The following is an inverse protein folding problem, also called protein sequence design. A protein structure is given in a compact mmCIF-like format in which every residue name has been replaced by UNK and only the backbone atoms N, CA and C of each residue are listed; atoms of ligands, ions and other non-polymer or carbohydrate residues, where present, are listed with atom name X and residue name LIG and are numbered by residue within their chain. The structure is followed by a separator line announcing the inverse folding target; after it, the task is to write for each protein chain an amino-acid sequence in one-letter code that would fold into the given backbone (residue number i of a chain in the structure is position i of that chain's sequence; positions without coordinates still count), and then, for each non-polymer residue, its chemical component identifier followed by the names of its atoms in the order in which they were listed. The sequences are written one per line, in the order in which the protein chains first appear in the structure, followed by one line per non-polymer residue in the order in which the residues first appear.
data_IF_580031269411
#
_entry.id   IF_580031269411
#
_cell.length_a   1.000
_cell.length_b   1.000
_cell.length_c   1.000
_cell.angle_alpha   90.00
_cell.angle_beta   90.00
_cell.angle_gamma   90.00
#
_symmetry.space_group_name_H-M   'P 1'
#
loop_
_entity.id
_entity.type
_entity.pdbx_description
1 polymer ?
#
# COMPACT_ATOMS: atom_id res chain seq x y z
N UNK A 1 -24.61 -16.23 -62.86
CA UNK A 1 -23.54 -16.26 -63.93
C UNK A 1 -23.21 -17.52 -64.90
N UNK A 2 -24.10 -17.42 -65.89
CA UNK A 2 -24.19 -18.86 -66.34
C UNK A 2 -23.21 -19.15 -67.27
N UNK A 3 -22.28 -19.75 -67.43
CA UNK A 3 -21.56 -20.64 -68.43
C UNK A 3 -21.95 -21.29 -69.29
N UNK A 4 -22.14 -20.49 -70.22
CA UNK A 4 -22.89 -21.41 -71.62
C UNK A 4 -21.52 -22.00 -71.82
N UNK A 5 -20.75 -22.78 -71.83
CA UNK A 5 -19.86 -23.45 -72.29
C UNK A 5 -20.20 -24.69 -72.92
N UNK A 6 -19.70 -24.93 -73.77
CA UNK A 6 -20.29 -25.96 -75.02
C UNK A 6 -20.20 -26.83 -74.69
N UNK A 7 -21.18 -28.26 -75.10
CA UNK A 7 -21.51 -29.32 -74.33
C UNK A 7 -19.87 -30.20 -73.87
N UNK A 8 -19.19 -30.19 -74.61
CA UNK A 8 -17.97 -30.60 -74.53
C UNK A 8 -17.11 -30.12 -72.75
N UNK A 9 -17.11 -28.73 -72.59
CA UNK A 9 -16.81 -28.18 -71.50
C UNK A 9 -17.72 -28.65 -70.42
N UNK A 10 -19.00 -28.90 -70.83
CA UNK A 10 -19.87 -29.39 -69.20
C UNK A 10 -19.77 -31.15 -68.82
N UNK A 11 -19.16 -31.49 -70.18
CA UNK A 11 -18.52 -33.04 -70.39
C UNK A 11 -17.28 -33.42 -69.29
N UNK A 12 -16.34 -32.25 -69.53
CA UNK A 12 -15.49 -32.35 -69.04
C UNK A 12 -15.41 -32.34 -67.26
N UNK A 13 -16.16 -31.02 -67.16
CA UNK A 13 -16.26 -30.48 -65.80
C UNK A 13 -17.14 -31.48 -64.82
N UNK A 14 -18.13 -32.35 -65.52
CA UNK A 14 -19.06 -33.53 -64.98
C UNK A 14 -18.36 -34.66 -65.16
N UNK A 15 -17.15 -35.24 -65.83
CA UNK A 15 -16.11 -35.91 -65.54
C UNK A 15 -15.43 -36.14 -64.55
N UNK A 16 -14.78 -34.41 -64.50
CA UNK A 16 -13.59 -33.59 -63.41
C UNK A 16 -14.44 -34.51 -61.90
N UNK A 17 -15.50 -33.93 -61.93
CA UNK A 17 -16.38 -34.14 -60.82
C UNK A 17 -16.80 -35.77 -60.23
N UNK A 18 -17.01 -36.32 -61.16
CA UNK A 18 -17.35 -37.52 -61.36
C UNK A 18 -15.80 -38.75 -61.21
N UNK A 19 -14.70 -38.17 -61.19
CA UNK A 19 -13.98 -38.74 -61.23
C UNK A 19 -13.25 -38.60 -59.80
N UNK A 20 -12.81 -37.37 -59.02
CA UNK A 20 -13.24 -36.72 -57.71
C UNK A 20 -13.70 -37.25 -56.94
N UNK A 21 -15.10 -38.40 -56.77
CA UNK A 21 -15.71 -38.85 -55.93
C UNK A 21 -15.61 -40.04 -56.39
N UNK A 22 -14.91 -40.50 -56.74
CA UNK A 22 -13.90 -42.00 -57.23
C UNK A 22 -14.82 -42.95 -58.06
N UNK A 23 -15.79 -42.26 -59.03
CA UNK A 23 -17.07 -42.69 -59.74
C UNK A 23 -15.98 -42.62 -61.11
N UNK A 24 -16.51 -43.88 -61.62
CA UNK A 24 -15.67 -43.99 -63.16
C UNK A 24 -16.32 -43.11 -64.26
N UNK A 25 -16.34 -41.99 -64.59
CA UNK A 25 -17.33 -41.45 -65.54
C UNK A 25 -17.44 -42.27 -66.82
N UNK A 26 -18.54 -42.34 -66.96
CA UNK A 26 -19.16 -43.08 -68.22
C UNK A 26 -20.43 -42.07 -68.65
N UNK A 27 -20.56 -42.19 -70.00
CA UNK A 27 -21.78 -41.86 -70.91
C UNK A 27 -22.89 -41.55 -69.81
N UNK A 28 -23.18 -42.38 -69.27
CA UNK A 28 -24.86 -42.09 -69.17
C UNK A 28 -24.63 -41.33 -67.68
N UNK A 29 -23.73 -41.72 -66.71
CA UNK A 29 -23.18 -41.11 -65.62
C UNK A 29 -22.88 -39.31 -66.20
N UNK A 30 -22.35 -39.46 -66.89
CA UNK A 30 -21.61 -37.63 -66.97
C UNK A 30 -23.42 -37.38 -67.78
N UNK A 31 -24.42 -37.80 -68.67
CA UNK A 31 -25.63 -37.48 -68.84
C UNK A 31 -26.42 -37.21 -67.77
N UNK A 32 -26.39 -37.79 -66.85
CA UNK A 32 -27.30 -37.50 -66.21
C UNK A 32 -26.61 -36.35 -64.92
N UNK A 33 -25.66 -35.90 -65.13
CA UNK A 33 -24.79 -34.90 -64.40
C UNK A 33 -25.25 -33.66 -65.43
N UNK A 34 -25.23 -33.89 -66.05
CA UNK A 34 -25.29 -32.13 -67.41
C UNK A 34 -26.84 -32.01 -67.90
N UNK A 35 -27.78 -33.48 -67.36
CA UNK A 35 -28.91 -33.04 -67.98
C UNK A 35 -29.24 -33.02 -69.19
N UNK A 36 -28.37 -32.89 -69.95
CA UNK A 36 -28.68 -32.23 -71.78
C UNK A 36 -27.63 -33.24 -72.81
N UNK A 37 -27.55 -32.77 -74.24
CA UNK A 37 -26.62 -33.42 -74.94
C UNK A 37 -26.98 -34.93 -75.64
N UNK A 38 -26.61 -34.87 -76.62
CA UNK A 38 -26.94 -36.46 -77.33
C UNK A 38 -25.55 -37.81 -76.26
N UNK A 39 -26.04 -38.57 -76.47
CA UNK A 39 -25.09 -39.65 -76.15
C UNK A 39 -23.39 -39.74 -77.03
N UNK A 40 -24.01 -39.36 -78.38
CA UNK A 40 -22.53 -39.72 -79.29
C UNK A 40 -21.72 -38.51 -78.90
N UNK A 41 -22.10 -37.27 -78.57
CA UNK A 41 -21.43 -35.79 -78.19
C UNK A 41 -20.60 -35.95 -77.05
N UNK A 42 -21.58 -36.66 -75.92
CA UNK A 42 -20.95 -36.92 -74.67
C UNK A 42 -19.62 -37.79 -75.00
N UNK A 43 -20.29 -39.09 -75.91
CA UNK A 43 -19.43 -39.88 -75.99
C UNK A 43 -17.35 -39.31 -76.14
N UNK A 44 -17.65 -38.66 -77.54
CA UNK A 44 -16.63 -37.84 -78.21
C UNK A 44 -15.74 -36.81 -77.56
N UNK A 45 -16.52 -36.29 -76.28
CA UNK A 45 -16.17 -35.64 -75.39
C UNK A 45 -15.36 -36.07 -74.43
N UNK A 46 -15.86 -36.90 -73.86
CA UNK A 46 -15.30 -38.03 -72.86
C UNK A 46 -14.09 -38.65 -73.12
N UNK A 47 -13.71 -39.22 -74.72
CA UNK A 47 -12.83 -40.07 -75.06
C UNK A 47 -11.67 -39.10 -75.11
N UNK A 48 -12.23 -37.82 -75.84
CA UNK A 48 -10.70 -36.57 -75.24
C UNK A 48 -10.62 -35.89 -74.05
N UNK A 49 -11.52 -36.11 -73.43
CA UNK A 49 -11.45 -35.68 -71.58
C UNK A 49 -10.03 -37.09 -71.29
N UNK A 50 -10.59 -38.42 -71.62
CA UNK A 50 -9.53 -39.34 -70.95
C UNK A 50 -8.39 -39.69 -71.33
N UNK A 51 -8.38 -38.67 -72.49
CA UNK A 51 -6.50 -38.67 -72.92
C UNK A 51 -6.24 -37.26 -72.64
N UNK A 52 -6.53 -36.34 -72.09
CA UNK A 52 -5.85 -35.20 -71.88
C UNK A 52 -5.57 -35.51 -70.32
N UNK A 53 -6.40 -36.55 -69.96
CA UNK A 53 -6.32 -36.84 -68.40
C UNK A 53 -5.12 -37.27 -67.99
N UNK A 54 -4.60 -38.16 -68.68
CA UNK A 54 -3.16 -38.41 -68.53
C UNK A 54 -2.18 -37.62 -67.93
N UNK A 55 -1.80 -36.62 -69.44
CA UNK A 55 -1.45 -35.53 -69.45
C UNK A 55 -1.50 -34.28 -68.18
N UNK A 56 -2.40 -34.53 -68.01
CA UNK A 56 -2.75 -33.34 -66.74
C UNK A 56 -2.10 -34.33 -65.41
N UNK A 57 -2.54 -35.56 -65.24
CA UNK A 57 -1.60 -36.28 -64.36
C UNK A 57 -0.33 -35.97 -64.32
N UNK A 58 0.18 -36.53 -65.07
CA UNK A 58 1.63 -36.71 -65.71
C UNK A 58 2.46 -34.78 -64.99
N UNK A 59 1.98 -33.91 -65.91
CA UNK A 59 2.61 -32.52 -65.61
C UNK A 59 2.07 -32.29 -63.68
N UNK A 60 0.83 -32.52 -63.53
CA UNK A 60 0.84 -32.50 -61.59
C UNK A 60 1.75 -33.21 -60.52
N UNK A 61 2.18 -34.48 -61.73
CA UNK A 61 3.27 -35.25 -60.69
C UNK A 61 4.99 -34.41 -60.83
N UNK A 62 5.16 -33.38 -62.28
CA UNK A 62 6.43 -33.41 -62.72
C UNK A 62 6.17 -31.63 -62.16
N UNK A 63 5.53 -31.39 -60.81
CA UNK A 63 6.42 -29.93 -59.77
C UNK A 63 8.26 -30.57 -59.33
N UNK A 64 9.04 -29.40 -59.95
CA UNK A 64 10.19 -29.97 -59.91
C UNK A 64 10.64 -29.46 -58.50
N UNK A 65 11.27 -29.92 -57.76
CA UNK A 65 11.83 -29.04 -56.44
C UNK A 65 12.00 -28.43 -56.21
N UNK A 66 11.93 -27.52 -55.44
CA UNK A 66 12.61 -25.84 -55.42
C UNK A 66 13.86 -25.68 -56.14
N UNK A 67 14.24 -24.84 -56.48
CA UNK A 67 15.40 -24.57 -57.06
C UNK A 67 16.11 -24.25 -55.86
N UNK A 68 17.35 -24.61 -56.06
CA UNK A 68 18.38 -24.31 -54.80
C UNK A 68 18.78 -22.68 -54.29
N UNK A 69 18.60 -21.89 -55.70
CA UNK A 69 19.30 -20.72 -55.29
C UNK A 69 17.20 -20.03 -54.36
N UNK A 70 16.22 -20.71 -54.40
CA UNK A 70 15.11 -20.49 -53.61
C UNK A 70 15.18 -20.52 -52.27
N UNK A 71 15.50 -21.44 -52.22
CA UNK A 71 15.67 -22.67 -50.42
C UNK A 71 16.98 -21.63 -49.94
N UNK A 72 18.32 -21.58 -50.73
CA UNK A 72 18.71 -20.39 -50.02
C UNK A 72 18.37 -19.00 -49.64
N UNK A 73 17.59 -18.71 -50.50
CA UNK A 73 16.45 -17.55 -50.14
C UNK A 73 16.17 -17.41 -48.53
N UNK A 74 15.13 -18.24 -48.64
CA UNK A 74 14.36 -18.71 -47.60
C UNK A 74 15.22 -19.05 -46.50
N UNK A 75 16.28 -19.56 -46.51
CA UNK A 75 16.99 -19.69 -44.80
C UNK A 75 17.23 -18.65 -44.47
N UNK A 76 18.04 -17.59 -45.13
CA UNK A 76 18.78 -16.29 -45.26
C UNK A 76 17.64 -15.79 -44.76
N UNK A 77 16.25 -15.41 -45.22
CA UNK A 77 15.39 -14.87 -44.70
C UNK A 77 14.80 -14.93 -42.94
N UNK A 78 14.74 -16.84 -42.98
CA UNK A 78 14.28 -16.97 -41.73
C UNK A 78 15.27 -16.81 -40.90
N UNK A 79 16.95 -17.17 -40.91
CA UNK A 79 17.68 -17.08 -39.70
C UNK A 79 17.68 -15.22 -39.49
N UNK A 80 17.90 -14.29 -40.41
CA UNK A 80 17.37 -12.99 -40.16
C UNK A 80 16.24 -13.01 -39.07
N UNK A 81 15.10 -13.44 -39.60
CA UNK A 81 13.65 -13.30 -38.63
C UNK A 81 13.64 -13.86 -37.13
N UNK A 82 14.87 -14.93 -37.26
CA UNK A 82 15.02 -15.94 -35.59
C UNK A 82 15.97 -14.59 -35.15
N UNK A 83 17.17 -13.91 -35.74
CA UNK A 83 18.04 -13.03 -35.54
C UNK A 83 17.42 -12.00 -34.63
N UNK A 84 16.28 -11.39 -35.58
CA UNK A 84 15.85 -10.16 -35.19
C UNK A 84 14.91 -10.60 -33.87
N UNK A 85 14.16 -11.69 -34.22
CA UNK A 85 13.57 -12.17 -32.67
C UNK A 85 14.07 -12.39 -31.76
N UNK A 86 15.51 -13.21 -31.67
CA UNK A 86 16.32 -12.91 -30.53
C UNK A 86 16.57 -12.03 -30.08
N UNK A 87 17.09 -11.21 -30.69
CA UNK A 87 18.08 -9.53 -30.38
C UNK A 87 16.45 -8.61 -29.90
N UNK A 88 15.03 -8.41 -30.44
CA UNK A 88 13.76 -8.17 -29.31
C UNK A 88 13.62 -8.56 -28.30
N UNK A 89 13.67 -10.41 -28.14
CA UNK A 89 13.70 -10.57 -26.79
C UNK A 89 14.45 -10.54 -25.85
N UNK A 90 15.75 -10.51 -25.76
CA UNK A 90 16.90 -9.78 -24.88
C UNK A 90 16.87 -8.68 -24.97
N UNK A 91 16.36 -8.08 -25.29
CA UNK A 91 16.08 -6.17 -24.91
C UNK A 91 15.14 -6.08 -24.07
N UNK A 92 13.75 -7.45 -24.31
CA UNK A 92 13.02 -7.02 -23.75
C UNK A 92 13.06 -7.60 -21.82
N UNK A 93 13.91 -8.68 -22.02
CA UNK A 93 14.44 -9.34 -21.08
C UNK A 93 15.23 -8.73 -20.41
N UNK A 94 16.32 -7.96 -20.92
CA UNK A 94 16.84 -6.89 -20.12
C UNK A 94 16.53 -5.65 -19.53
N UNK A 95 15.25 -4.80 -20.19
CA UNK A 95 14.18 -4.10 -19.64
C UNK A 95 13.55 -4.48 -18.35
N UNK A 96 13.03 -5.95 -18.99
CA UNK A 96 12.10 -6.71 -17.21
C UNK A 96 13.10 -6.89 -16.15
N UNK A 97 14.26 -7.17 -16.35
CA UNK A 97 15.93 -7.40 -15.07
C UNK A 97 15.97 -5.60 -14.39
N UNK A 98 15.89 -4.93 -15.49
CA UNK A 98 16.04 -3.08 -15.00
C UNK A 98 15.28 -2.96 -14.20
N UNK A 99 13.45 -3.18 -14.67
CA UNK A 99 12.40 -2.94 -14.17
C UNK A 99 12.40 -3.76 -12.85
N UNK A 100 12.81 -5.38 -12.77
CA UNK A 100 12.52 -5.49 -11.61
C UNK A 100 13.44 -5.40 -10.25
N UNK A 101 14.76 -4.96 -10.72
CA UNK A 101 15.75 -4.39 -10.23
C UNK A 101 15.12 -3.11 -9.59
N UNK A 102 14.83 -2.08 -10.64
CA UNK A 102 13.84 -1.17 -9.61
C UNK A 102 12.85 -0.67 -8.77
N UNK A 103 12.08 -1.82 -8.90
CA UNK A 103 11.09 -1.77 -8.18
C UNK A 103 11.77 -3.24 -6.86
N UNK A 104 12.28 -3.95 -6.67
CA UNK A 104 12.88 -4.25 -5.77
C UNK A 104 13.71 -2.98 -4.99
N UNK A 105 14.97 -2.05 -5.60
CA UNK A 105 15.20 -1.05 -5.17
C UNK A 105 13.74 -0.33 -4.11
N UNK A 106 12.81 -0.02 -4.90
CA UNK A 106 11.93 1.04 -4.34
C UNK A 106 11.51 0.39 -2.83
N UNK A 107 11.15 -1.46 -3.03
CA UNK A 107 10.78 -1.73 -2.22
C UNK A 107 11.61 -1.73 -0.59
N UNK A 108 12.91 -1.57 -0.72
CA UNK A 108 13.71 -1.79 0.00
C UNK A 108 14.21 -0.67 0.68
N UNK A 109 14.21 0.45 -0.01
CA UNK A 109 13.94 1.76 0.13
C UNK A 109 12.67 2.11 1.17
N UNK A 110 11.18 1.85 0.51
CA UNK A 110 9.99 2.23 1.33
C UNK A 110 10.38 1.53 2.89
N UNK A 111 10.63 -0.39 2.54
CA UNK A 111 10.87 -1.15 3.76
C UNK A 111 11.56 -0.10 4.85
N UNK A 112 12.90 0.05 4.61
CA UNK A 112 13.78 0.53 5.47
C UNK A 112 13.46 2.06 5.99
N UNK A 113 13.02 2.84 4.98
CA UNK A 113 12.32 4.20 5.68
C UNK A 113 11.29 3.59 7.02
N UNK A 114 10.29 2.72 6.26
CA UNK A 114 9.06 2.46 7.38
C UNK A 114 9.59 1.65 8.53
N UNK A 115 10.68 1.28 8.58
CA UNK A 115 10.99 0.44 9.62
C UNK A 115 11.71 1.33 10.79
N UNK A 116 12.74 2.45 10.09
CA UNK A 116 13.69 3.71 10.60
C UNK A 116 12.17 4.78 11.24
N UNK A 117 10.99 4.80 10.59
CA UNK A 117 10.11 5.59 11.04
C UNK A 117 9.23 5.15 12.29
N UNK A 118 9.26 3.73 12.09
CA UNK A 118 8.60 2.79 12.99
C UNK A 118 9.17 2.53 14.43
N UNK A 119 10.83 2.66 14.28
CA UNK A 119 11.54 2.05 15.34
C UNK A 119 11.81 4.12 16.19
N UNK A 120 11.64 5.14 15.07
CA UNK A 120 11.66 6.32 15.69
C UNK A 120 10.50 6.58 16.78
N UNK A 121 9.47 6.36 16.32
CA UNK A 121 8.47 6.71 16.74
C UNK A 121 7.60 6.00 18.07
N UNK A 122 8.41 4.47 17.89
CA UNK A 122 8.31 3.88 19.19
C UNK A 122 9.34 4.15 19.87
N UNK A 123 10.79 4.74 19.51
CA UNK A 123 11.44 5.30 20.70
C UNK A 123 10.62 6.67 21.49
N UNK A 124 10.24 7.41 20.68
CA UNK A 124 8.97 8.70 21.00
C UNK A 124 7.91 8.35 22.41
N UNK A 125 7.38 7.58 21.73
CA UNK A 125 6.55 6.66 22.49
C UNK A 125 7.12 6.13 23.60
N UNK A 126 8.15 6.00 23.72
CA UNK A 126 8.78 5.55 25.08
C UNK A 126 9.19 6.32 25.78
N UNK A 127 9.52 7.56 25.46
CA UNK A 127 10.55 8.98 25.82
C UNK A 127 8.96 9.66 26.51
N UNK A 128 7.96 9.04 25.86
CA UNK A 128 6.89 10.00 26.44
C UNK A 128 6.27 9.19 27.38
N UNK A 129 6.04 7.74 27.08
CA UNK A 129 5.89 6.81 28.44
C UNK A 129 6.26 7.45 29.86
N UNK A 130 7.95 7.59 30.03
CA UNK A 130 8.99 7.83 30.62
C UNK A 130 8.58 8.75 31.59
N UNK A 131 8.09 9.80 30.27
CA UNK A 131 7.95 11.25 30.86
C UNK A 131 6.65 11.37 32.24
N UNK A 132 5.56 10.79 31.12
CA UNK A 132 4.46 10.62 32.08
C UNK A 132 4.38 9.58 33.61
N UNK A 133 5.27 9.03 33.54
CA UNK A 133 5.45 8.48 34.70
C UNK A 133 6.38 9.01 35.86
N UNK A 134 7.63 9.63 35.36
CA UNK A 134 7.96 10.57 36.31
C UNK A 134 7.26 11.78 36.48
N UNK A 135 6.44 12.41 36.00
CA UNK A 135 5.36 14.01 35.91
C UNK A 135 4.26 13.25 37.14
N UNK A 136 4.09 11.62 36.78
CA UNK A 136 3.01 11.30 37.47
C UNK A 136 3.59 10.66 39.35
N UNK A 137 5.11 10.25 39.37
CA UNK A 137 5.58 10.50 40.54
C UNK A 137 6.13 11.45 41.41
N UNK A 138 6.57 12.63 40.34
CA UNK A 138 6.37 13.79 41.43
C UNK A 138 4.91 14.56 41.58
N UNK A 139 4.05 14.32 41.10
CA UNK A 139 2.38 14.58 41.26
C UNK A 139 2.10 14.20 42.34
N UNK A 140 2.42 12.58 42.61
CA UNK A 140 2.48 12.30 44.15
C UNK A 140 3.13 12.50 45.34
N UNK A 141 4.75 12.84 44.46
CA UNK A 141 5.49 13.44 45.69
C UNK A 141 4.76 14.89 46.55
N UNK A 142 4.54 15.78 45.20
CA UNK A 142 3.75 17.06 45.90
C UNK A 142 2.69 16.72 46.50
N UNK A 143 1.91 15.79 46.31
CA UNK A 143 0.89 15.55 46.79
C UNK A 143 0.70 14.95 48.26
N UNK A 144 1.76 14.47 48.85
CA UNK A 144 2.16 13.95 49.93
C UNK A 144 3.26 14.89 50.68
N UNK A 145 3.51 16.13 50.01
CA UNK A 145 4.32 17.01 50.61
C UNK A 145 3.41 18.11 51.18
N UNK A 146 2.36 18.37 50.18
CA UNK A 146 0.55 19.05 50.72
C UNK A 146 0.25 18.57 51.89
N UNK A 147 0.10 17.22 52.07
CA UNK A 147 -0.84 16.84 52.47
C UNK A 147 -0.11 16.90 54.46
N UNK A 148 1.35 16.91 54.44
CA UNK A 148 1.98 17.05 55.26
C UNK A 148 2.19 18.14 55.60
N UNK A 149 2.12 19.47 54.60
CA UNK A 149 2.14 20.91 55.34
C UNK A 149 0.88 21.10 55.42
N UNK A 150 -0.71 20.47 54.72
CA UNK A 150 -1.58 20.57 55.52
C UNK A 150 -1.45 20.67 56.77
N UNK A 151 -1.48 19.37 57.61
CA UNK A 151 -1.16 18.66 59.01
C UNK A 151 -0.47 19.32 60.11
N UNK A 152 0.57 20.06 59.41
CA UNK A 152 1.53 21.15 60.47
C UNK A 152 0.40 22.54 60.61
N UNK A 153 -0.06 22.86 59.65
CA UNK A 153 -1.20 23.95 59.43
C UNK A 153 -1.83 23.72 60.37
N UNK A 154 -2.15 22.62 60.29
CA UNK A 154 -3.66 22.48 61.45
C UNK A 154 -2.94 22.34 63.19
N UNK A 155 -1.76 21.69 63.24
CA UNK A 155 -1.18 21.82 64.34
C UNK A 155 -0.93 23.04 64.98
N UNK A 156 -0.46 23.49 64.00
CA UNK A 156 0.37 24.76 64.61
C UNK A 156 -1.08 26.07 64.89
N UNK A 157 -1.98 25.70 64.33
CA UNK A 157 -3.45 26.60 64.55
C UNK A 157 -4.49 25.96 65.51
N UNK A 158 -3.65 24.87 66.11
CA UNK A 158 -4.42 24.41 67.50
C UNK A 158 -4.04 24.68 68.26
N UNK A 159 -2.62 24.70 68.33
CA UNK A 159 -1.37 25.12 69.46
C UNK A 159 -1.79 26.76 69.59
N UNK A 160 -2.27 27.59 68.43
CA UNK A 160 -2.68 28.86 68.29
C UNK A 160 -4.18 29.05 69.30
N UNK A 161 -4.65 28.82 68.83
CA UNK A 161 -6.00 28.21 69.79
C UNK A 161 -6.24 28.30 71.18
N UNK A 162 -4.92 26.92 71.61
CA UNK A 162 -5.01 26.77 72.56
C UNK A 162 -4.16 27.94 73.49
N UNK A 163 -3.25 28.40 72.67
CA UNK A 163 -2.58 29.74 73.63
C UNK A 163 -3.56 31.09 73.42
N UNK A 164 -3.98 30.91 72.66
CA UNK A 164 -5.30 32.05 72.63
C UNK A 164 -6.11 31.87 73.84
N UNK A 165 -6.44 30.38 73.67
CA UNK A 165 -7.64 30.45 75.59
C UNK A 165 -7.07 30.82 76.60
N UNK A 166 -5.70 29.77 76.50
CA UNK A 166 -4.71 30.30 77.73
C UNK A 166 -4.44 31.43 78.51
N UNK A 167 -4.56 32.28 76.97
CA UNK A 167 -4.09 34.03 77.45
C UNK A 167 -5.63 34.66 78.05
N UNK A 168 -6.38 34.22 77.13
CA UNK A 168 -7.80 34.64 78.04
C UNK A 168 -8.12 34.15 79.23
N UNK A 169 -7.45 32.76 79.51
CA UNK A 169 -7.75 32.89 80.88
C UNK A 169 -7.12 33.16 81.72
N UNK A 170 -5.55 33.44 81.49
CA UNK A 170 -5.10 34.23 82.15
C UNK A 170 -5.26 35.74 82.60
N UNK A 171 -6.02 36.76 81.37
CA UNK A 171 -6.36 37.83 81.55
C UNK A 171 -7.75 37.95 82.12
N UNK A 172 -8.29 36.70 82.25
CA UNK A 172 -9.88 36.93 83.63
C UNK A 172 -9.54 36.52 84.61
N UNK A 173 -7.95 35.70 85.04
CA UNK A 173 -7.77 35.56 86.39
C UNK A 173 -6.84 36.66 87.04
N UNK A 174 -6.30 37.28 86.11
CA UNK A 174 -5.26 38.81 86.21
C UNK A 174 -6.08 39.88 86.28
N UNK A 175 -7.75 39.89 85.70
CA UNK A 175 -8.56 40.81 85.46
C UNK A 175 -8.98 41.47 87.47
N UNK A 176 -8.37 40.69 88.03
CA UNK A 176 -8.75 41.00 89.34
C UNK A 176 -7.11 40.90 89.90
N UNK A 177 -6.47 42.47 89.76
CA UNK A 177 -5.70 42.77 90.62
C UNK A 177 -4.03 43.26 90.07
N UNK A 178 -3.74 42.20 89.26
CA UNK A 178 -1.71 42.81 88.61
C UNK A 178 -0.80 42.37 87.58
N UNK A 179 -2.12 42.28 86.33
CA UNK A 179 -0.89 41.55 85.28
C UNK A 179 -0.92 42.65 83.80
N UNK A 180 -0.85 44.09 84.58
CA UNK A 180 -0.51 44.78 83.00
C UNK A 180 0.50 44.58 81.86
N UNK A 181 1.93 44.53 83.02
CA UNK A 181 2.62 44.59 82.09
C UNK A 181 3.31 43.04 80.95
N UNK A 182 2.30 41.80 81.89
CA UNK A 182 2.79 40.61 81.12
C UNK A 182 1.96 40.58 80.29
N UNK A 183 0.89 41.27 79.85
CA UNK A 183 -0.02 41.27 78.97
C UNK A 183 0.28 41.69 77.84
N UNK A 184 0.72 43.60 77.60
CA UNK A 184 1.61 43.84 76.35
C UNK A 184 2.46 42.84 75.85
N UNK A 185 3.40 42.19 77.16
CA UNK A 185 4.59 41.57 76.38
C UNK A 185 4.35 39.95 75.38
N UNK A 186 2.90 39.70 76.21
CA UNK A 186 1.86 38.60 75.39
C UNK A 186 1.28 38.67 73.98
N UNK A 187 1.04 40.26 74.34
CA UNK A 187 0.32 40.90 72.88
C UNK A 187 1.16 41.15 72.14
N UNK A 188 2.42 41.69 72.19
CA UNK A 188 3.75 41.99 71.01
C UNK A 188 3.67 40.74 70.92
N UNK A 189 3.95 39.65 71.30
CA UNK A 189 4.37 38.08 71.26
C UNK A 189 3.64 37.34 69.99
N UNK A 190 2.53 37.50 70.47
CA UNK A 190 1.13 37.16 69.44
C UNK A 190 1.46 38.40 68.13
N UNK A 191 1.13 39.41 67.91
CA UNK A 191 1.21 39.98 67.08
C UNK A 191 2.35 40.23 66.26
N UNK A 192 3.69 39.26 66.83
CA UNK A 192 4.95 39.20 66.18
C UNK A 192 4.64 37.67 65.56
N UNK A 193 3.99 36.66 66.15
CA UNK A 193 3.38 34.80 65.45
C UNK A 193 2.59 35.65 64.57
N UNK A 194 1.56 36.42 64.75
CA UNK A 194 0.50 36.60 63.71
C UNK A 194 1.27 37.30 62.23
N UNK A 195 2.28 38.09 62.38
CA UNK A 195 2.68 38.59 61.21
C UNK A 195 3.81 37.70 60.55
N UNK A 196 4.51 36.68 61.14
CA UNK A 196 5.17 35.60 60.90
C UNK A 196 4.54 34.41 59.93
N UNK A 197 3.01 34.23 60.52
CA UNK A 197 2.26 33.76 60.06
C UNK A 197 1.69 34.41 58.70
N UNK A 198 1.28 35.54 58.44
CA UNK A 198 1.46 36.41 57.44
C UNK A 198 2.47 35.99 56.54
N UNK A 199 3.84 36.64 56.54
CA UNK A 199 4.80 36.68 56.08
C UNK A 199 4.75 34.67 55.34
N UNK A 200 4.33 33.46 56.37
CA UNK A 200 4.66 32.47 55.82
C UNK A 200 3.62 32.14 54.52
N UNK A 201 2.48 32.58 54.87
CA UNK A 201 1.44 32.56 53.66
C UNK A 201 1.45 33.52 52.75
N UNK A 202 1.65 34.50 52.61
CA UNK A 202 2.47 35.14 51.53
C UNK A 202 3.85 34.51 50.83
N UNK A 203 4.74 34.09 51.61
CA UNK A 203 5.87 33.38 50.65
C UNK A 203 5.07 31.81 50.11
N UNK A 204 4.22 31.18 50.70
CA UNK A 204 3.34 30.03 50.04
C UNK A 204 2.62 30.77 48.84
N UNK A 205 1.62 31.31 49.08
CA UNK A 205 1.09 32.05 47.66
C UNK A 205 2.49 32.21 46.90
N UNK A 206 3.29 32.86 47.20
CA UNK A 206 4.78 33.37 45.99
C UNK A 206 4.66 31.75 45.76
N UNK A 207 5.47 30.62 46.10
CA UNK A 207 5.81 29.50 45.22
C UNK A 207 4.35 28.86 45.30
N UNK A 208 3.55 29.05 45.64
CA UNK A 208 2.24 28.38 44.46
C UNK A 208 2.19 29.01 43.20
N UNK A 209 2.39 30.37 43.07
CA UNK A 209 1.88 31.31 41.76
C UNK A 209 3.58 30.87 41.14
N UNK A 210 4.46 30.62 41.39
CA UNK A 210 5.85 30.13 40.99
C UNK A 210 5.77 28.67 40.14
N UNK A 211 4.99 28.02 40.96
CA UNK A 211 4.97 26.70 40.49
C UNK A 211 4.25 26.05 39.42
N UNK A 212 2.85 27.45 39.74
CA UNK A 212 1.87 27.33 38.75
C UNK A 212 2.10 28.08 37.28
N UNK A 213 3.52 28.61 37.23
CA UNK A 213 3.84 29.62 36.45
C UNK A 213 5.19 28.87 35.69
N UNK A 214 5.56 27.45 36.52
CA UNK A 214 6.30 26.65 35.83
C UNK A 214 5.99 25.28 35.54
N UNK A 215 5.03 25.04 36.25
CA UNK A 215 3.83 24.00 35.24
C UNK A 215 3.45 24.88 33.88
N UNK A 216 2.99 26.14 33.58
CA UNK A 216 2.71 26.40 32.59
C UNK A 216 3.80 26.61 31.40
N UNK A 217 4.86 26.85 31.92
CA UNK A 217 5.82 26.95 30.74
C UNK A 217 6.28 25.13 30.50
N UNK A 218 6.35 24.42 31.65
CA UNK A 218 6.17 22.53 31.48
C UNK A 218 5.12 22.46 30.11
N UNK A 219 3.97 22.95 30.19
CA UNK A 219 2.83 22.96 29.49
C UNK A 219 2.93 23.57 28.14
N UNK A 220 3.93 24.75 27.41
CA UNK A 220 3.75 25.36 26.56
C UNK A 220 4.25 24.16 25.58
N UNK A 221 3.45 23.39 24.15
CA UNK A 221 4.30 23.07 23.21
C UNK A 221 5.62 23.96 22.34
N UNK A 222 6.90 23.35 22.21
CA UNK A 222 7.70 23.82 21.37
C UNK A 222 6.74 23.96 20.35
#
# INVERSE_FOLDING_TARGET
MTQTGGTREKVFAAADILLEQGIRPTQQAVREQIGSGSLTTINKALNDWWKTLGERITRQQQHPELPEPVLNVANQLWDRALAYAENRFEEQRQQLMQRESELRGEIERTEHGGHQALKELQSQNGRLLERCENLANEKHELEHKLLKADEQTYRLTQQLDQFKSKLKQSEQMHGDGQGGEALIEARVRLSIQDEELARLRNRNDELNRENAMLRQQLNKPA
#
